data_IF_093929575472
#
_entry.id   IF_093929575472
#
_cell.length_a   1.000
_cell.length_b   1.000
_cell.length_c   1.000
_cell.angle_alpha   90.00
_cell.angle_beta   90.00
_cell.angle_gamma   90.00
#
_symmetry.space_group_name_H-M   'P 1'
#
loop_
_entity.id
_entity.type
_entity.pdbx_description
1 polymer ?
#
# COMPACT_ATOMS: atom_id res chain seq x y z
N UNK A 1 -60.24 -8.77 39.85
CA UNK A 1 -59.59 -9.46 40.02
C UNK A 1 -58.10 -9.45 38.33
N UNK A 2 -58.38 -7.64 38.56
CA UNK A 2 -57.07 -7.62 37.45
C UNK A 2 -56.12 -6.12 38.09
N UNK A 3 -56.01 -6.04 39.04
CA UNK A 3 -54.76 -5.03 39.68
C UNK A 3 -53.62 -5.88 40.06
N UNK A 4 -53.67 -7.52 40.56
CA UNK A 4 -52.38 -8.04 40.51
C UNK A 4 -51.32 -8.77 39.40
N UNK A 5 -51.86 -8.65 38.58
CA UNK A 5 -51.12 -8.33 37.07
C UNK A 5 -50.38 -7.30 36.71
N UNK A 6 -50.89 -6.26 37.10
CA UNK A 6 -49.70 -5.03 36.57
C UNK A 6 -48.82 -5.22 37.76
N UNK A 7 -48.88 -5.62 38.85
CA UNK A 7 -47.71 -5.64 39.66
C UNK A 7 -46.56 -6.90 39.57
N UNK A 8 -47.18 -7.52 38.96
CA UNK A 8 -45.93 -8.99 38.18
C UNK A 8 -45.23 -8.60 37.24
N UNK A 9 -46.10 -7.36 36.21
CA UNK A 9 -44.79 -6.94 34.77
C UNK A 9 -43.91 -5.76 35.51
N UNK A 10 -44.24 -5.11 36.46
CA UNK A 10 -43.43 -4.36 36.98
C UNK A 10 -41.86 -5.21 37.92
N UNK A 11 -41.86 -5.76 37.95
CA UNK A 11 -40.88 -6.87 38.65
C UNK A 11 -39.87 -7.63 37.65
N UNK A 12 -39.89 -7.85 36.04
CA UNK A 12 -39.21 -7.99 35.22
C UNK A 12 -37.71 -7.27 35.03
N UNK A 13 -37.46 -6.38 35.82
CA UNK A 13 -36.69 -5.19 35.91
C UNK A 13 -35.27 -6.05 35.63
N UNK A 14 -35.22 -7.03 34.32
CA UNK A 14 -33.82 -7.58 33.71
C UNK A 14 -32.68 -6.46 33.73
N UNK A 15 -31.89 -6.47 34.31
CA UNK A 15 -30.67 -5.99 34.90
C UNK A 15 -29.64 -6.59 33.36
N UNK A 16 -30.12 -6.57 32.39
CA UNK A 16 -28.67 -6.79 31.42
C UNK A 16 -27.76 -5.66 31.48
N UNK A 17 -27.00 -6.01 32.68
CA UNK A 17 -25.49 -5.33 32.06
C UNK A 17 -25.00 -5.59 31.35
N UNK A 18 -25.24 -4.87 30.26
CA UNK A 18 -24.23 -4.64 28.68
C UNK A 18 -22.98 -5.23 29.61
N UNK A 19 -22.60 -6.62 29.32
CA UNK A 19 -21.03 -6.45 29.10
C UNK A 19 -20.17 -5.44 28.35
N UNK A 20 -20.24 -4.21 28.44
CA UNK A 20 -19.39 -3.11 27.45
C UNK A 20 -18.00 -4.13 27.51
N UNK A 21 -18.00 -5.05 26.30
CA UNK A 21 -16.69 -5.19 25.65
C UNK A 21 -15.59 -4.10 25.60
N UNK A 22 -15.35 -3.82 26.63
CA UNK A 22 -14.28 -1.84 26.24
C UNK A 22 -13.61 -2.99 25.39
N UNK A 23 -13.93 -1.99 24.51
CA UNK A 23 -13.27 -2.06 22.89
C UNK A 23 -11.89 -2.41 23.21
N UNK A 24 -11.14 -2.88 23.40
CA UNK A 24 -9.67 -3.10 23.62
C UNK A 24 -9.17 -1.68 22.12
N UNK A 25 -8.48 -0.85 22.86
CA UNK A 25 -7.75 0.45 22.20
C UNK A 25 -6.06 -0.54 21.70
N UNK A 26 -6.15 -0.93 20.20
CA UNK A 26 -5.31 -1.43 19.52
C UNK A 26 -4.28 -0.54 19.19
N UNK A 27 -2.73 -0.92 19.10
CA UNK A 27 -1.94 -0.30 18.51
C UNK A 27 -1.54 -1.09 17.19
N UNK A 28 -1.68 -0.33 16.15
CA UNK A 28 -0.87 -0.34 14.99
C UNK A 28 0.79 -0.04 14.34
N UNK A 29 1.09 -0.80 14.09
CA UNK A 29 2.51 -0.44 13.44
C UNK A 29 2.43 -1.04 12.22
N UNK A 30 2.95 0.14 10.83
CA UNK A 30 2.71 -0.30 9.54
C UNK A 30 4.05 0.11 8.69
N UNK A 31 4.33 -0.47 7.80
CA UNK A 31 4.88 0.05 7.13
C UNK A 31 5.20 -0.10 5.68
N UNK A 32 5.92 -0.46 4.93
CA UNK A 32 6.42 -1.37 3.42
C UNK A 32 8.15 -1.58 3.61
N UNK A 33 7.93 -2.12 2.93
CA UNK A 33 9.50 -3.48 2.04
C UNK A 33 9.72 -3.23 0.80
N UNK A 34 10.98 -2.66 0.52
CA UNK A 34 10.97 -2.65 -0.98
C UNK A 34 12.55 -3.45 -1.33
N UNK A 35 12.14 -3.75 -2.51
CA UNK A 35 13.64 -4.18 -3.12
C UNK A 35 13.86 -3.05 -3.84
N UNK A 36 15.19 -2.87 -3.05
CA UNK A 36 16.55 -1.63 -3.78
C UNK A 36 17.23 -2.29 -4.70
N UNK A 37 17.05 -2.21 -6.12
CA UNK A 37 17.67 -3.50 -6.75
C UNK A 37 19.15 -2.68 -7.23
N UNK A 38 19.10 -1.27 -6.95
CA UNK A 38 20.51 -0.67 -7.18
C UNK A 38 21.38 -0.33 -5.75
N UNK A 39 21.32 -0.72 -4.71
CA UNK A 39 21.67 -0.78 -3.59
C UNK A 39 21.74 0.70 -3.22
N UNK A 40 21.35 1.49 -3.33
CA UNK A 40 21.62 2.75 -3.20
C UNK A 40 20.72 3.77 -2.15
N UNK A 41 19.70 2.77 -1.45
CA UNK A 41 18.84 2.63 -0.27
C UNK A 41 17.42 4.45 -0.69
N UNK A 42 17.25 4.28 -2.25
CA UNK A 42 16.34 5.22 -2.04
C UNK A 42 15.57 4.39 -2.91
N UNK A 43 14.00 4.80 -2.48
CA UNK A 43 12.66 4.25 -3.97
C UNK A 43 13.01 4.52 -4.88
N UNK A 44 13.47 4.16 -6.15
CA UNK A 44 13.67 5.00 -6.84
C UNK A 44 12.55 4.01 -8.16
N UNK A 45 12.65 4.53 -9.81
CA UNK A 45 11.79 3.66 -10.31
C UNK A 45 11.98 2.16 -10.83
N UNK A 46 13.00 1.86 -10.49
CA UNK A 46 13.05 0.50 -10.61
C UNK A 46 12.59 -0.24 -9.90
N UNK A 47 12.72 0.40 -8.07
CA UNK A 47 12.48 -0.66 -6.77
C UNK A 47 10.70 -0.80 -6.67
N UNK A 48 10.77 -2.19 -6.56
CA UNK A 48 9.48 -2.41 -6.32
C UNK A 48 9.09 -3.24 -4.76
N UNK A 49 7.89 -2.95 -4.22
CA UNK A 49 7.92 -3.62 -2.94
C UNK A 49 7.97 -5.27 -2.99
N UNK A 50 8.16 -6.07 -2.08
CA UNK A 50 8.46 -7.17 -1.52
C UNK A 50 7.38 -7.77 -0.95
N UNK A 51 7.22 -8.77 -1.94
CA UNK A 51 6.36 -9.52 -1.17
C UNK A 51 7.34 -10.83 -0.07
N UNK A 52 6.35 -11.60 1.21
CA UNK A 52 6.73 -12.46 1.47
C UNK A 52 8.57 -12.77 2.55
N UNK A 53 8.98 -11.48 2.66
CA UNK A 53 10.25 -11.16 3.43
C UNK A 53 9.37 -10.58 5.00
N UNK A 54 10.43 -11.60 5.81
CA UNK A 54 9.77 -11.24 7.11
C UNK A 54 10.64 -10.35 7.52
N UNK A 55 9.72 -9.04 8.78
CA UNK A 55 10.32 -7.70 9.84
C UNK A 55 9.65 -8.23 10.72
N UNK A 56 10.61 -8.20 11.44
CA UNK A 56 10.99 -8.19 12.88
C UNK A 56 10.76 -6.59 13.45
N UNK A 57 10.16 -6.16 14.59
CA UNK A 57 10.26 -5.52 15.13
C UNK A 57 10.40 -5.25 16.37
N UNK A 58 11.23 -4.88 17.10
CA UNK A 58 12.02 -4.99 18.24
C UNK A 58 12.14 -3.74 19.25
N UNK A 59 11.53 -3.50 20.11
CA UNK A 59 11.88 -2.38 21.73
C UNK A 59 13.51 -2.70 22.54
N UNK A 60 14.27 -1.76 22.37
CA UNK A 60 14.92 -2.03 23.22
C UNK A 60 14.70 -1.08 24.95
N UNK A 61 15.37 -1.34 25.52
CA UNK A 61 15.34 -0.44 26.92
C UNK A 61 16.78 0.52 27.29
N UNK A 62 16.50 1.35 28.22
CA UNK A 62 17.86 2.23 28.18
C UNK A 62 19.41 1.31 28.37
N UNK A 63 19.14 -0.03 28.79
CA UNK A 63 20.36 -0.62 28.36
C UNK A 63 20.68 -1.41 27.28
N UNK A 64 20.16 -1.11 25.72
CA UNK A 64 20.16 -1.83 25.02
C UNK A 64 19.79 -3.14 25.11
N UNK A 65 18.50 -3.86 26.05
CA UNK A 65 18.26 -4.90 26.19
C UNK A 65 16.78 -4.75 25.34
N UNK A 66 16.48 -6.46 24.59
CA UNK A 66 15.39 -6.28 23.88
C UNK A 66 14.37 -6.50 25.01
N UNK A 67 13.28 -5.77 25.15
CA UNK A 67 12.08 -5.56 25.93
C UNK A 67 10.89 -6.06 25.54
N UNK A 68 10.34 -6.21 23.91
CA UNK A 68 9.13 -6.65 23.38
C UNK A 68 10.00 -6.80 21.59
N UNK A 69 9.58 -7.73 20.95
CA UNK A 69 9.37 -7.97 19.76
C UNK A 69 8.39 -8.82 19.39
N UNK A 70 8.45 -8.88 17.87
CA UNK A 70 7.13 -8.96 16.94
C UNK A 70 8.10 -9.24 15.74
N UNK A 71 7.05 -10.44 15.07
CA UNK A 71 7.81 -10.57 13.70
C UNK A 71 6.15 -10.82 12.67
N UNK A 72 6.20 -10.39 11.53
CA UNK A 72 5.18 -10.48 10.54
C UNK A 72 5.82 -10.75 9.33
N UNK A 73 5.14 -11.30 8.11
CA UNK A 73 5.38 -11.50 7.27
C UNK A 73 5.03 -10.07 6.13
N UNK A 74 5.46 -9.81 5.42
CA UNK A 74 5.17 -8.62 4.15
C UNK A 74 4.21 -9.35 3.54
N UNK A 75 3.06 -8.78 3.26
CA UNK A 75 1.75 -8.59 1.77
C UNK A 75 2.66 -8.79 1.22
N UNK A 76 1.64 -8.90 0.17
CA UNK A 76 2.02 -8.40 -1.56
C UNK A 76 2.06 -7.32 -2.29
N UNK A 77 1.91 -6.11 -1.49
CA UNK A 77 2.64 -4.72 -1.75
C UNK A 77 3.29 -4.45 -0.61
N UNK A 78 4.13 -5.42 -0.64
CA UNK A 78 5.38 -5.27 0.45
C UNK A 78 4.94 -4.72 1.87
N UNK A 79 3.63 -4.57 2.10
CA UNK A 79 3.15 -3.93 3.23
C UNK A 79 3.34 -5.06 4.48
N UNK A 80 3.43 -4.36 5.79
CA UNK A 80 3.27 -4.71 6.90
C UNK A 80 2.09 -4.39 7.77
N UNK A 81 1.85 -5.22 8.60
CA UNK A 81 1.06 -4.75 10.10
C UNK A 81 0.88 -5.22 11.18
N UNK A 82 2.02 -4.75 12.23
CA UNK A 82 1.76 -5.16 13.29
C UNK A 82 1.16 -5.21 14.32
N UNK A 83 0.05 -5.74 14.76
CA UNK A 83 -0.89 -4.88 16.02
C UNK A 83 -0.13 -5.57 17.92
N UNK A 84 -0.84 -4.77 18.60
CA UNK A 84 -0.96 -4.55 19.90
C UNK A 84 -1.57 -4.55 20.37
N UNK A 85 -2.15 -5.64 21.50
CA UNK A 85 -3.24 -5.38 22.43
C UNK A 85 -2.84 -4.06 23.59
N UNK A 86 -3.86 -3.01 23.81
CA UNK A 86 -3.25 -1.91 24.40
C UNK A 86 -2.54 -0.99 23.92
N UNK A 87 -2.41 0.40 24.51
CA UNK A 87 -1.40 1.58 23.96
C UNK A 87 0.04 1.54 24.57
N UNK A 88 0.79 0.59 23.85
CA UNK A 88 2.17 0.36 24.94
C UNK A 88 3.05 1.65 24.32
N UNK A 89 3.68 2.33 24.74
CA UNK A 89 5.02 3.07 24.34
C UNK A 89 5.92 2.30 23.43
N UNK A 90 6.05 2.70 22.30
CA UNK A 90 6.89 2.06 21.12
C UNK A 90 7.54 3.65 20.92
N UNK A 91 8.53 4.33 21.31
CA UNK A 91 9.15 5.54 21.01
C UNK A 91 10.60 5.19 21.17
N UNK A 92 10.86 4.03 21.75
CA UNK A 92 12.06 3.49 21.76
C UNK A 92 12.36 2.08 20.57
N UNK A 93 11.52 1.74 19.98
CA UNK A 93 11.00 0.83 18.57
C UNK A 93 11.65 0.76 17.69
N UNK A 94 11.98 -0.16 16.80
CA UNK A 94 12.89 -0.21 15.62
C UNK A 94 11.78 -1.28 14.86
N UNK A 95 12.26 -0.84 13.76
CA UNK A 95 11.85 -1.96 12.83
C UNK A 95 13.11 -2.63 11.79
N UNK A 96 13.43 -3.81 11.29
CA UNK A 96 14.25 -4.07 10.27
C UNK A 96 13.53 -5.61 9.42
N UNK A 97 14.09 -5.25 8.28
CA UNK A 97 13.90 -6.97 7.34
C UNK A 97 14.72 -7.70 8.00
N UNK A 98 14.14 -9.17 8.64
CA UNK A 98 15.05 -10.26 8.46
C UNK A 98 15.28 -11.00 7.54
N UNK A 99 17.05 -11.26 7.41
CA UNK A 99 17.34 -11.88 6.54
C UNK A 99 17.69 -13.72 6.90
N UNK A 100 16.15 -14.04 6.30
CA UNK A 100 16.50 -15.81 6.57
C UNK A 100 16.32 -15.97 4.96
N UNK A 101 17.17 -17.18 4.69
CA UNK A 101 17.62 -17.65 3.46
C UNK A 101 16.05 -17.99 3.15
N UNK A 102 15.47 -16.80 2.74
CA UNK A 102 14.09 -17.90 1.69
C UNK A 102 14.72 -17.84 0.33
N UNK A 103 14.73 -19.36 0.20
CA UNK A 103 14.70 -19.73 -1.47
C UNK A 103 13.88 -19.25 -2.11
N UNK A 104 13.86 -17.98 -2.26
CA UNK A 104 12.76 -17.40 -3.48
C UNK A 104 13.53 -16.62 -4.52
N UNK A 105 12.85 -17.29 -5.79
CA UNK A 105 13.70 -16.40 -7.15
C UNK A 105 13.78 -15.11 -7.27
N UNK A 106 13.42 -14.32 -6.62
CA UNK A 106 12.97 -12.73 -6.67
C UNK A 106 14.74 -11.70 -6.61
N UNK A 107 15.61 -12.49 -6.48
CA UNK A 107 16.76 -12.09 -6.36
C UNK A 107 17.51 -10.79 -5.38
N UNK A 108 16.26 -10.59 -4.72
CA UNK A 108 16.88 -8.96 -3.62
C UNK A 108 16.60 -9.45 -2.20
N UNK A 109 16.61 -10.73 -1.49
CA UNK A 109 16.55 -11.15 -0.01
C UNK A 109 18.01 -11.40 0.10
N UNK A 110 18.96 -10.88 -0.42
CA UNK A 110 20.34 -10.88 -0.10
C UNK A 110 21.21 -10.21 1.24
N UNK A 111 20.32 -9.23 1.64
CA UNK A 111 20.75 -8.61 2.11
C UNK A 111 19.59 -7.37 2.63
N UNK A 112 19.75 -7.29 4.06
CA UNK A 112 18.55 -6.53 4.81
C UNK A 112 18.98 -4.68 4.63
N UNK A 113 18.27 -3.62 4.25
CA UNK A 113 18.62 -2.20 4.08
C UNK A 113 18.65 -2.20 6.32
N UNK A 114 18.95 -0.56 6.62
CA UNK A 114 19.08 -0.44 7.57
C UNK A 114 17.87 -0.57 9.03
N UNK A 115 18.01 -0.43 9.52
CA UNK A 115 16.52 -0.41 11.42
C UNK A 115 16.01 0.99 10.81
N UNK A 116 14.83 0.71 11.06
CA UNK A 116 14.21 2.34 10.83
C UNK A 116 13.45 2.28 12.05
N UNK A 117 12.93 3.63 12.86
CA UNK A 117 12.88 3.79 13.71
C UNK A 117 10.96 4.22 13.78
N UNK A 118 10.25 3.97 14.69
CA UNK A 118 8.87 3.91 14.47
C UNK A 118 8.65 5.53 15.23
N UNK A 119 7.83 5.84 14.28
CA UNK A 119 6.92 7.33 14.09
C UNK A 119 5.31 7.10 14.67
N UNK A 120 5.02 7.81 15.79
CA UNK A 120 3.75 8.12 16.33
C UNK A 120 3.12 8.98 14.52
N UNK A 121 2.18 8.26 14.14
CA UNK A 121 1.42 9.15 13.19
C UNK A 121 -0.38 9.90 13.46
N UNK A 122 -0.53 9.03 14.70
CA UNK A 122 -2.10 9.44 15.13
C UNK A 122 -1.99 8.41 16.58
N UNK A 123 -2.33 9.13 17.51
CA UNK A 123 -3.33 8.67 18.91
C UNK A 123 -4.32 9.78 18.88
N UNK A 124 -5.61 9.27 18.90
CA UNK A 124 -6.60 9.14 19.23
C UNK A 124 -7.80 7.85 19.51
N UNK A 125 -8.86 8.10 20.58
CA UNK A 125 -9.63 7.16 20.81
C UNK A 125 -9.17 5.78 21.22
N UNK A 126 -8.05 6.06 21.96
CA UNK A 126 -7.67 4.91 22.61
C UNK A 126 -6.55 4.20 21.67
N UNK A 127 -6.37 4.65 20.18
CA UNK A 127 -5.76 4.09 19.37
C UNK A 127 -4.44 4.24 18.76
N UNK A 128 -3.16 3.85 18.83
CA UNK A 128 -2.20 4.46 17.91
C UNK A 128 -1.79 4.20 17.01
N UNK A 129 -1.61 4.59 15.95
CA UNK A 129 -0.89 4.26 14.75
C UNK A 129 0.64 4.85 14.46
N UNK A 130 1.51 3.75 14.29
CA UNK A 130 2.64 3.97 14.47
C UNK A 130 3.34 3.98 12.86
N UNK A 131 4.11 4.19 12.33
CA UNK A 131 4.87 4.57 11.18
C UNK A 131 6.23 4.52 11.15
N UNK A 132 6.91 3.42 10.11
CA UNK A 132 8.06 3.34 9.76
C UNK A 132 8.65 4.01 8.23
N UNK A 133 9.51 4.72 8.31
CA UNK A 133 9.99 4.64 7.22
C UNK A 133 10.62 3.63 6.16
N UNK A 134 10.43 4.01 4.78
CA UNK A 134 10.35 2.31 3.97
C UNK A 134 11.67 1.50 4.64
N UNK A 135 11.45 0.26 4.81
CA UNK A 135 12.69 -0.68 4.71
C UNK A 135 13.28 -1.34 3.41
N UNK A 136 14.18 -1.37 3.42
CA UNK A 136 15.01 -2.08 2.32
C UNK A 136 15.38 -3.65 2.25
N UNK A 137 15.04 -4.05 0.92
CA UNK A 137 15.67 -5.58 0.98
C UNK A 137 16.37 -5.80 -0.05
N UNK A 138 17.92 -6.18 -0.57
CA UNK A 138 19.11 -5.64 -1.60
C UNK A 138 19.51 -6.73 -2.17
N UNK A 139 19.38 -7.42 -3.58
CA UNK A 139 20.47 -8.13 -4.25
C UNK A 139 21.29 -8.35 -3.70
N UNK A 140 22.12 -9.47 -4.14
CA UNK A 140 23.88 -9.72 -3.65
C UNK A 140 24.77 -8.94 -4.56
N UNK A 141 24.02 -8.54 -5.42
CA UNK A 141 25.21 -7.31 -6.95
C UNK A 141 23.74 -6.59 -7.43
N UNK A 142 24.44 -5.12 -7.51
CA UNK A 142 23.33 -4.45 -8.42
C UNK A 142 22.99 -5.02 -9.34
N UNK A 143 21.47 -4.56 -10.15
CA UNK A 143 21.47 -5.06 -11.25
C UNK A 143 21.72 -4.10 -12.43
N UNK A 144 22.07 -5.05 -13.07
CA UNK A 144 23.01 -4.20 -14.69
C UNK A 144 22.46 -2.59 -15.10
N UNK A 145 21.70 -3.05 -15.18
CA UNK A 145 20.51 -1.87 -15.62
C UNK A 145 20.71 -0.28 -14.37
N UNK A 146 21.41 -0.14 -13.41
CA UNK A 146 21.52 0.60 -12.38
C UNK A 146 22.58 1.70 -12.77
N UNK A 147 22.42 2.49 -12.78
CA UNK A 147 22.91 3.75 -13.13
C UNK A 147 24.84 3.49 -12.50
N UNK A 148 25.68 3.08 -13.51
CA UNK A 148 27.20 2.59 -12.82
C UNK A 148 27.66 4.07 -12.13
N UNK A 149 27.83 3.98 -10.80
CA UNK A 149 28.76 5.29 -10.41
C UNK A 149 29.98 5.47 -10.67
N UNK A 150 29.83 6.88 -11.82
CA UNK A 150 31.45 6.58 -12.12
C UNK A 150 32.08 7.39 -11.66
N UNK A 151 32.36 7.01 -10.21
CA UNK A 151 33.30 8.17 -9.03
C UNK A 151 33.54 6.93 -8.46
N UNK A 152 35.25 6.53 -8.67
CA UNK A 152 35.77 5.79 -7.21
C UNK A 152 35.55 6.49 -6.11
N UNK A 153 34.95 5.83 -4.68
CA UNK A 153 34.92 5.96 -3.26
C UNK A 153 36.31 6.29 -3.53
N UNK A 154 36.41 7.51 -2.85
CA UNK A 154 38.22 8.21 -2.33
C UNK A 154 38.07 7.36 -1.43
N UNK A 155 39.51 7.43 -0.71
CA UNK A 155 39.70 6.91 0.93
C UNK A 155 39.35 7.45 1.99
N UNK A 156 39.52 7.31 3.07
CA UNK A 156 39.18 7.83 4.17
C UNK A 156 40.53 9.13 4.07
N UNK A 157 39.60 10.45 4.33
CA UNK A 157 40.40 11.45 4.29
C UNK A 157 40.31 12.07 5.78
N UNK A 158 41.61 12.04 6.06
CA UNK A 158 42.57 12.47 7.43
C UNK A 158 41.97 13.43 7.99
N UNK A 159 41.67 13.97 9.02
CA UNK A 159 40.81 15.37 9.24
C UNK A 159 41.92 16.39 9.16
N UNK A 160 41.52 17.74 8.40
CA UNK A 160 41.66 18.73 7.81
C UNK A 160 41.13 19.53 8.74
N UNK A 161 41.92 20.57 9.42
CA UNK A 161 41.56 21.68 10.02
C UNK A 161 40.46 22.48 9.83
N UNK A 162 39.97 23.97 11.09
CA UNK A 162 38.58 24.20 11.00
C UNK A 162 38.45 25.70 9.90
N UNK A 163 37.31 25.30 9.40
CA UNK A 163 37.16 26.13 8.66
C UNK A 163 36.56 28.06 9.06
N UNK A 164 36.67 28.32 7.90
CA UNK A 164 37.07 29.80 8.17
C UNK A 164 35.56 30.31 8.08
N UNK A 165 35.60 31.55 8.04
CA UNK A 165 34.22 32.29 8.41
C UNK A 165 33.12 32.52 7.14
N UNK A 166 31.97 31.89 7.33
CA UNK A 166 30.66 31.37 6.42
C UNK A 166 30.09 33.16 6.18
N UNK A 167 29.59 33.34 4.65
CA UNK A 167 29.30 34.31 4.37
C UNK A 167 28.20 34.33 4.62
N UNK A 168 26.92 35.17 4.31
CA UNK A 168 25.67 35.54 4.47
C UNK A 168 24.42 35.17 3.14
N UNK A 169 23.99 34.24 3.36
CA UNK A 169 22.91 33.29 2.41
C UNK A 169 21.84 34.24 2.09
N UNK A 170 21.27 34.69 1.05
CA UNK A 170 20.47 35.49 1.18
C UNK A 170 18.99 34.62 1.09
N UNK A 171 17.75 35.03 1.59
CA UNK A 171 16.42 33.81 1.81
C UNK A 171 15.93 33.64 0.32
N UNK A 172 15.91 32.71 -0.34
CA UNK A 172 14.86 32.78 -1.34
C UNK A 172 13.25 32.48 -1.07
N UNK A 173 12.76 33.12 -2.05
CA UNK A 173 10.95 33.28 -1.76
C UNK A 173 10.42 31.72 -1.87
N UNK A 174 9.49 31.76 -0.92
CA UNK A 174 8.43 30.09 -0.72
C UNK A 174 7.91 30.04 -2.26
N UNK A 175 8.22 28.77 -2.72
CA UNK A 175 7.64 28.10 -3.74
C UNK A 175 6.32 27.73 -3.05
N UNK A 176 5.28 28.03 -3.79
CA UNK A 176 3.88 27.61 -3.55
C UNK A 176 4.19 26.02 -3.44
N UNK A 177 3.97 25.54 -2.62
CA UNK A 177 3.23 23.80 -2.61
C UNK A 177 2.06 23.98 -3.21
N UNK A 178 1.94 22.70 -4.44
CA UNK A 178 1.00 22.22 -4.90
C UNK A 178 -0.26 21.76 -4.20
N UNK A 179 -1.18 22.03 -5.21
CA UNK A 179 -2.43 22.10 -3.89
C UNK A 179 -2.74 20.36 -3.73
N UNK A 180 -2.70 19.32 -2.25
CA UNK A 180 -2.83 18.47 -1.99
C UNK A 180 -3.78 17.77 -3.04
N UNK A 181 -2.99 16.46 -3.16
CA UNK A 181 -4.21 15.85 -3.71
C UNK A 181 -5.58 15.31 -3.38
N UNK A 182 -6.98 15.20 -3.49
CA UNK A 182 -8.08 14.89 -2.75
C UNK A 182 -7.66 13.07 -2.33
N UNK A 183 -8.32 13.21 -1.44
CA UNK A 183 -7.93 12.01 -0.40
C UNK A 183 -9.08 11.01 -1.33
N UNK A 184 -8.39 9.59 -1.23
CA UNK A 184 -9.37 8.25 -1.53
C UNK A 184 -10.65 8.64 -0.86
N UNK A 185 -12.12 8.47 -1.88
CA UNK A 185 -12.95 8.17 -1.52
C UNK A 185 -13.07 6.82 -0.03
N UNK A 186 -13.30 7.55 1.31
CA UNK A 186 -13.54 7.14 2.45
C UNK A 186 -14.88 5.86 2.27
N UNK A 187 -16.06 6.04 1.90
CA UNK A 187 -17.27 5.69 0.87
C UNK A 187 -16.92 5.08 -0.47
N UNK A 188 -17.85 3.58 -0.21
CA UNK A 188 -17.59 2.92 -1.43
C UNK A 188 -18.53 4.01 -2.89
N UNK A 189 -17.11 4.09 -3.87
CA UNK A 189 -17.44 4.47 -5.12
C UNK A 189 -17.36 2.88 -6.15
N UNK A 190 -18.18 3.02 -7.29
CA UNK A 190 -17.90 2.11 -8.20
C UNK A 190 -18.10 2.95 -9.86
N UNK A 191 -17.27 3.24 -10.23
CA UNK A 191 -17.04 4.26 -11.55
C UNK A 191 -16.59 2.94 -12.82
N UNK A 192 -17.62 2.59 -14.10
CA UNK A 192 -17.47 1.99 -15.13
C UNK A 192 -16.08 2.98 -15.83
N UNK A 193 -15.57 2.04 -16.88
CA UNK A 193 -14.62 2.27 -17.68
C UNK A 193 -14.90 3.60 -18.71
N UNK A 194 -15.67 3.74 -18.93
CA UNK A 194 -16.47 4.79 -19.76
C UNK A 194 -16.15 6.48 -18.66
N UNK A 195 -16.32 6.27 -17.57
CA UNK A 195 -16.20 7.46 -16.85
C UNK A 195 -14.57 7.93 -16.84
N UNK A 196 -13.68 6.18 -16.37
CA UNK A 196 -12.49 6.44 -16.27
C UNK A 196 -11.97 7.46 -17.49
N UNK A 197 -12.74 7.35 -18.64
CA UNK A 197 -12.24 7.51 -20.07
C UNK A 197 -12.58 9.21 -20.04
N UNK A 198 -13.58 9.97 -19.31
CA UNK A 198 -14.62 11.02 -19.73
C UNK A 198 -13.00 11.79 -19.47
N UNK A 199 -13.04 12.95 -20.32
CA UNK A 199 -11.94 14.24 -19.76
C UNK A 199 -12.35 15.21 -18.79
N UNK A 200 -13.57 14.89 -18.16
CA UNK A 200 -14.54 15.32 -17.29
C UNK A 200 -13.93 15.16 -16.14
N UNK A 201 -13.25 13.92 -15.67
CA UNK A 201 -12.90 13.38 -14.47
C UNK A 201 -11.22 12.83 -14.93
N UNK A 202 -10.47 13.70 -15.65
CA UNK A 202 -9.27 13.45 -15.64
C UNK A 202 -7.98 13.09 -14.64
N UNK A 203 -8.91 14.37 -13.34
CA UNK A 203 -7.72 14.68 -11.95
C UNK A 203 -8.43 13.44 -11.17
N UNK A 204 -9.09 12.22 -11.48
CA UNK A 204 -9.39 10.80 -10.86
C UNK A 204 -8.15 9.88 -11.29
N UNK A 205 -6.93 10.38 -12.17
CA UNK A 205 -6.28 9.27 -12.39
C UNK A 205 -4.49 10.14 -11.38
N UNK A 206 -4.69 9.49 -10.20
CA UNK A 206 -3.73 9.89 -9.75
C UNK A 206 -2.76 8.73 -9.46
N UNK A 207 -2.86 7.74 -8.15
CA UNK A 207 -2.43 6.89 -8.19
C UNK A 207 -1.82 6.02 -9.48
N UNK A 208 -2.15 6.03 -10.44
CA UNK A 208 -2.31 5.14 -11.79
C UNK A 208 -2.01 6.89 -12.53
N UNK A 209 -1.79 6.64 -13.97
CA UNK A 209 -1.48 7.85 -14.90
C UNK A 209 -1.93 6.82 -16.27
N UNK A 210 -2.36 7.15 -16.96
CA UNK A 210 -3.22 7.01 -18.53
C UNK A 210 -2.34 6.06 -18.94
N UNK A 211 -0.51 6.86 -19.15
CA UNK A 211 0.36 6.33 -19.55
C UNK A 211 1.20 5.36 -19.40
N UNK A 212 1.00 4.94 -17.94
CA UNK A 212 1.77 3.70 -17.59
C UNK A 212 1.54 2.07 -18.29
N UNK A 213 2.02 1.49 -18.16
CA UNK A 213 1.87 0.24 -19.20
C UNK A 213 1.33 -1.09 -18.54
N UNK A 214 0.71 -1.62 -19.30
CA UNK A 214 0.32 -2.81 -18.44
C UNK A 214 1.52 -3.93 -18.13
N UNK A 215 2.35 -3.78 -18.68
CA UNK A 215 3.36 -4.65 -17.59
C UNK A 215 3.58 -4.29 -16.34
N UNK A 216 3.88 -2.91 -16.59
CA UNK A 216 4.46 -2.62 -15.09
C UNK A 216 3.12 -2.94 -13.81
N UNK A 217 2.28 -2.39 -14.34
CA UNK A 217 0.96 -2.44 -13.29
C UNK A 217 0.76 -3.97 -12.90
N UNK A 218 0.52 -4.83 -14.34
CA UNK A 218 0.12 -6.08 -14.06
C UNK A 218 1.01 -7.22 -13.89
N UNK A 219 2.15 -7.00 -14.23
CA UNK A 219 2.75 -7.98 -13.70
C UNK A 219 3.73 -8.87 -15.94
N UNK A 220 4.76 -9.89 -15.52
CA UNK A 220 4.71 -10.30 -16.45
C UNK A 220 3.97 -10.96 -17.84
N UNK A 221 2.99 -11.48 -16.93
CA UNK A 221 1.95 -12.44 -16.83
C UNK A 221 0.87 -11.36 -18.48
N UNK A 222 1.21 -10.02 -17.89
CA UNK A 222 0.36 -9.38 -18.77
C UNK A 222 0.86 -8.81 -19.76
N UNK A 223 2.38 -8.74 -19.50
CA UNK A 223 3.23 -7.97 -20.41
C UNK A 223 4.08 -9.62 -21.66
N UNK A 224 3.33 -10.73 -21.21
CA UNK A 224 3.21 -11.46 -22.27
C UNK A 224 1.95 -11.95 -23.46
N UNK A 225 0.74 -11.77 -22.22
CA UNK A 225 -0.34 -11.45 -23.37
C UNK A 225 -0.67 -10.62 -23.99
N UNK A 226 -0.31 -8.71 -23.26
CA UNK A 226 -0.73 -7.78 -24.33
C UNK A 226 0.67 -7.14 -24.88
N UNK A 227 1.88 -7.12 -24.55
CA UNK A 227 3.17 -6.66 -24.70
C UNK A 227 3.61 -5.74 -23.40
N UNK A 228 4.46 -5.33 -23.79
CA UNK A 228 5.21 -4.29 -23.11
C UNK A 228 4.81 -3.09 -23.02
N UNK A 229 4.54 -2.16 -24.39
CA UNK A 229 4.37 -0.72 -25.02
C UNK A 229 2.58 -0.73 -24.11
N UNK A 230 2.01 -1.94 -24.37
CA UNK A 230 -0.18 -1.39 -23.62
C UNK A 230 0.00 -0.57 -22.95
N UNK A 231 0.04 0.59 -23.09
CA UNK A 231 -1.07 1.49 -22.00
C UNK A 231 -1.72 1.14 -21.02
N UNK A 232 -2.44 1.75 -19.98
CA UNK A 232 -3.42 1.93 -19.01
C UNK A 232 -4.87 2.58 -19.58
N UNK A 233 -4.70 3.28 -20.73
CA UNK A 233 -5.55 4.03 -21.39
C UNK A 233 -6.04 3.42 -22.39
N UNK A 234 -5.13 2.58 -23.33
CA UNK A 234 -5.16 1.51 -24.55
C UNK A 234 -5.91 0.41 -23.92
N UNK A 235 -5.49 0.26 -22.80
CA UNK A 235 -6.28 -0.70 -21.97
C UNK A 235 -7.53 -0.54 -21.51
N UNK A 236 -7.81 0.48 -21.23
CA UNK A 236 -9.79 0.96 -21.42
C UNK A 236 -10.17 0.88 -22.59
N UNK A 237 -8.92 1.11 -23.92
CA UNK A 237 -10.16 0.78 -24.91
C UNK A 237 -10.30 -0.23 -25.83
N UNK A 238 -10.07 -1.01 -25.33
CA UNK A 238 -10.04 -2.60 -25.62
C UNK A 238 -11.29 -3.25 -25.45
N UNK A 239 -11.72 -3.79 -26.78
CA UNK A 239 -13.37 -4.26 -26.75
C UNK A 239 -13.19 -5.40 -27.67
N UNK A 240 -14.28 -6.59 -27.67
CA UNK A 240 -14.19 -7.48 -28.69
C UNK A 240 -13.91 -8.67 -28.69
N UNK A 241 -12.71 -8.56 -27.74
CA UNK A 241 -12.12 -10.02 -27.02
C UNK A 241 -12.32 -10.24 -26.02
N UNK A 242 -12.07 -11.52 -25.34
CA UNK A 242 -12.01 -11.94 -23.85
C UNK A 242 -10.89 -11.49 -23.11
N UNK A 243 -10.00 -11.39 -23.39
CA UNK A 243 -8.47 -11.00 -23.06
C UNK A 243 -8.67 -9.24 -23.30
N UNK A 244 -9.06 -8.68 -23.95
CA UNK A 244 -9.05 -7.42 -24.11
C UNK A 244 -9.96 -6.45 -23.28
N UNK A 245 -11.27 -7.30 -23.33
CA UNK A 245 -12.76 -7.27 -21.99
C UNK A 245 -11.72 -7.30 -20.69
N UNK A 246 -11.33 -8.85 -20.08
CA UNK A 246 -10.65 -9.21 -19.08
C UNK A 246 -9.43 -7.68 -18.56
N UNK A 247 -8.94 -7.58 -19.41
CA UNK A 247 -7.67 -6.12 -19.23
C UNK A 247 -8.84 -4.37 -18.72
N UNK A 248 -9.22 -4.32 -19.92
CA UNK A 248 -10.20 -3.01 -19.49
C UNK A 248 -10.87 -3.27 -18.44
N UNK A 249 -11.42 -3.77 -18.03
CA UNK A 249 -12.44 -4.09 -16.61
C UNK A 249 -11.46 -4.63 -15.07
N UNK A 250 -10.40 -5.02 -15.63
CA UNK A 250 -9.15 -4.97 -14.26
C UNK A 250 -8.78 -4.01 -14.07
N UNK A 251 -8.33 -2.88 -15.50
CA UNK A 251 -7.64 -2.15 -15.10
C UNK A 251 -8.87 -0.74 -14.69
N UNK A 252 -10.30 -1.01 -15.06
CA UNK A 252 -11.28 -0.27 -14.24
C UNK A 252 -11.40 -0.47 -12.71
N UNK A 253 -11.31 -2.12 -12.05
CA UNK A 253 -11.78 -1.99 -11.07
C UNK A 253 -9.88 -1.80 -10.09
N UNK A 254 -8.90 -1.71 -10.90
CA UNK A 254 -7.57 -1.01 -10.74
C UNK A 254 -8.19 0.26 -10.29
N UNK A 255 -8.11 0.95 -10.47
CA UNK A 255 -8.33 2.20 -10.58
C UNK A 255 -9.79 2.50 -9.68
N UNK A 256 -10.69 1.87 -9.27
CA UNK A 256 -11.83 1.92 -8.48
C UNK A 256 -11.61 1.60 -6.93
N UNK A 257 -10.04 0.93 -7.29
CA UNK A 257 -9.63 -0.12 -6.02
C UNK A 257 -8.86 1.39 -5.15
N UNK A 258 -8.50 1.99 -5.77
CA UNK A 258 -7.04 3.10 -5.63
C UNK A 258 -8.34 4.47 -5.09
N UNK A 259 -8.66 4.60 -5.98
CA UNK A 259 -9.87 5.83 -5.37
C UNK A 259 -10.74 5.66 -4.57
N UNK A 260 -11.38 4.20 -3.79
CA UNK A 260 -12.68 3.90 -3.15
C UNK A 260 -11.57 2.93 -2.21
N UNK A 261 -11.70 3.08 -0.44
CA UNK A 261 -11.39 2.14 0.06
C UNK A 261 -12.26 0.79 0.30
N UNK A 262 -13.54 1.32 0.07
CA UNK A 262 -14.51 0.67 0.22
C UNK A 262 -15.03 -0.18 -1.12
N UNK A 263 -14.46 -0.22 -1.77
CA UNK A 263 -14.62 -0.86 -3.38
C UNK A 263 -14.49 -2.73 -3.11
N UNK A 264 -15.14 -3.10 -4.22
CA UNK A 264 -15.52 -4.40 -4.00
C UNK A 264 -14.18 -5.36 -3.99
N UNK A 265 -12.98 -4.79 -4.64
CA UNK A 265 -12.16 -5.42 -4.66
C UNK A 265 -11.01 -4.30 -4.12
N UNK A 266 -9.91 -4.63 -3.65
CA UNK A 266 -8.61 -3.70 -3.36
C UNK A 266 -7.46 -4.56 -4.39
N UNK A 267 -7.05 -3.04 -4.61
CA UNK A 267 -6.15 -2.83 -5.50
C UNK A 267 -5.61 -4.95 -5.75
N UNK A 268 -5.16 -5.26 -4.66
CA UNK A 268 -4.17 -6.73 -4.76
C UNK A 268 -4.97 -8.01 -5.59
N UNK A 269 -6.25 -7.99 -4.76
CA UNK A 269 -7.33 -8.17 -5.51
C UNK A 269 -7.52 -8.60 -6.93
N UNK A 270 -7.71 -7.25 -7.45
CA UNK A 270 -7.49 -7.05 -8.86
C UNK A 270 -6.21 -7.74 -9.69
N UNK A 271 -5.34 -7.10 -9.16
CA UNK A 271 -4.21 -7.98 -9.90
C UNK A 271 -3.71 -9.62 -9.69
N UNK A 272 -3.75 -10.08 -8.27
CA UNK A 272 -4.69 -11.49 -8.28
C UNK A 272 -5.13 -12.19 -9.20
N UNK A 273 -6.44 -11.26 -9.33
CA UNK A 273 -7.65 -12.33 -10.26
C UNK A 273 -7.47 -12.05 -11.55
N UNK A 274 -6.66 -10.92 -11.93
CA UNK A 274 -5.96 -10.55 -13.27
C UNK A 274 -4.99 -11.84 -13.66
N UNK A 275 -4.02 -12.47 -12.88
CA UNK A 275 -3.34 -13.10 -13.16
C UNK A 275 -3.57 -14.82 -13.12
N UNK A 276 -4.40 -14.60 -12.43
CA UNK A 276 -4.88 -16.27 -12.01
C UNK A 276 -5.74 -16.59 -13.68
N UNK A 277 -6.66 -15.31 -14.02
CA UNK A 277 -7.60 -15.61 -15.27
C UNK A 277 -6.63 -15.74 -16.19
N UNK A 278 -5.09 -14.71 -16.54
CA UNK A 278 -4.22 -15.07 -17.79
C UNK A 278 -3.73 -16.59 -17.26
N UNK A 279 -3.29 -17.14 -16.64
CA UNK A 279 -2.62 -18.22 -16.38
C UNK A 279 -3.66 -19.55 -16.81
N UNK A 280 -5.15 -19.22 -16.46
CA UNK A 280 -6.57 -20.24 -16.68
C UNK A 280 -6.92 -20.36 -18.33
N UNK A 281 -8.08 -21.06 -18.46
CA UNK A 281 -8.62 -20.91 -19.59
C UNK A 281 -9.29 -19.82 -19.93
N UNK A 282 -9.92 -19.99 -21.55
CA UNK A 282 -10.58 -18.86 -22.10
C UNK A 282 -11.77 -18.14 -21.15
N UNK A 283 -12.59 -19.36 -20.32
CA UNK A 283 -13.46 -19.64 -19.81
C UNK A 283 -13.98 -18.93 -18.18
N UNK A 284 -11.90 -18.68 -17.65
CA UNK A 284 -11.59 -18.17 -16.45
C UNK A 284 -11.45 -16.57 -16.81
N UNK A 285 -10.89 -16.32 -18.51
CA UNK A 285 -11.11 -14.93 -19.20
C UNK A 285 -12.03 -14.04 -18.66
N UNK A 286 -13.14 -14.90 -19.12
CA UNK A 286 -14.55 -14.57 -19.64
C UNK A 286 -14.82 -13.75 -18.12
N UNK A 287 -15.12 -15.13 -17.29
CA UNK A 287 -15.76 -15.35 -15.65
C UNK A 287 -15.38 -14.49 -14.82
N UNK A 288 -14.31 -13.72 -15.24
CA UNK A 288 -12.65 -12.95 -14.17
C UNK A 288 -13.41 -11.59 -14.45
N UNK A 289 -13.54 -11.46 -15.94
CA UNK A 289 -13.84 -10.38 -16.54
C UNK A 289 -15.33 -9.79 -15.95
N UNK A 290 -16.31 -10.49 -15.77
CA UNK A 290 -17.40 -10.24 -15.67
C UNK A 290 -17.83 -9.96 -14.45
N UNK A 291 -17.02 -10.99 -13.16
CA UNK A 291 -16.79 -10.11 -12.19
C UNK A 291 -16.30 -8.76 -11.93
N UNK A 292 -15.22 -8.35 -12.37
CA UNK A 292 -15.11 -6.66 -12.74
C UNK A 292 -15.77 -6.17 -12.97
N UNK A 293 -16.40 -6.67 -14.58
CA UNK A 293 -17.52 -5.53 -14.84
C UNK A 293 -18.74 -5.53 -14.22
N UNK A 294 -19.07 -6.51 -13.11
CA UNK A 294 -20.19 -6.21 -12.11
C UNK A 294 -20.21 -5.26 -11.14
N UNK A 295 -18.48 -5.16 -10.79
CA UNK A 295 -18.43 -4.50 -9.27
C UNK A 295 -18.12 -3.43 -9.49
N UNK A 296 -17.50 -2.82 -11.33
CA UNK A 296 -17.29 -1.35 -11.62
C UNK A 296 -18.97 -0.94 -12.04
N UNK A 297 -19.60 -1.45 -12.04
CA UNK A 297 -21.45 -0.82 -12.41
C UNK A 297 -21.92 -0.79 -11.03
N UNK A 298 -21.28 -0.79 -9.93
CA UNK A 298 -21.64 -0.77 -8.67
C UNK A 298 -22.90 -1.36 -8.08
N UNK A 299 -23.60 -0.75 -7.36
CA UNK A 299 -25.17 -1.46 -7.02
C UNK A 299 -26.29 0.04 -6.31
N UNK A 300 -27.09 -0.51 -6.42
CA UNK A 300 -28.03 0.39 -6.44
C UNK A 300 -27.79 1.20 -4.88
N UNK A 301 -26.87 0.73 -3.87
CA UNK A 301 -26.02 1.82 -3.27
C UNK A 301 -24.45 2.09 -2.79
N UNK A 302 -24.24 1.32 -3.81
CA UNK A 302 -22.47 2.25 -4.31
C UNK A 302 -23.23 2.71 -5.87
N UNK A 303 -22.62 3.93 -6.15
CA UNK A 303 -22.29 4.47 -7.32
C UNK A 303 -21.28 5.39 -7.71
N UNK A 304 -21.04 5.67 -9.30
CA UNK A 304 -20.20 6.64 -8.99
C UNK A 304 -19.85 8.16 -8.16
N UNK A 305 -18.95 8.51 -7.59
CA UNK A 305 -18.85 9.07 -6.75
C UNK A 305 -18.19 10.75 -7.50
N UNK A 306 -17.60 10.13 -8.51
CA UNK A 306 -17.04 11.44 -9.54
C UNK A 306 -17.60 12.72 -9.87
N UNK A 307 -16.98 13.36 -9.16
CA UNK A 307 -17.81 14.55 -10.10
C UNK A 307 -16.62 15.57 -10.75
N UNK A 308 -16.89 16.39 -11.63
CA UNK A 308 -16.33 17.03 -12.94
C UNK A 308 -15.17 17.72 -12.18
N UNK A 309 -13.97 17.68 -12.71
CA UNK A 309 -12.80 17.99 -12.07
C UNK A 309 -12.79 20.32 -12.67
N UNK A 310 -12.33 20.84 -11.98
CA UNK A 310 -12.38 21.89 -12.03
C UNK A 310 -11.24 22.62 -12.59
#
# INVERSE_FOLDING_TARGET
>A
MYWWWCKLLFSAVSIFSSAVSRANADTVVTGAVFCDQCKDGQISLYDYPIYGVQVGMACVDNKGQITTSREETTGWFGKYAIRFDGTPDLSNCYVQVESRNVQNSNGCTASAGPAQKLRLMYNMFDMQFYTADSLFSQPAQPMSYCPRSTTPVPAPVTPVRPPGPIAPVTPSPPLGLPPLPPMPFFQASACTYQLWMAPEYKCYWRALNPDMKVAVVFGDLAARRYGTDMTLWQALQGRGDPYRTLLREGTTALLNSYNSIQFSYNSLSVVTHMNQALMGSTRSVLLTALRFLRANSGSPNVTCMFRACK
#
